data_IF_084631400665
#
_entry.id   IF_084631400665
#
_cell.length_a   1.000
_cell.length_b   1.000
_cell.length_c   1.000
_cell.angle_alpha   90.00
_cell.angle_beta   90.00
_cell.angle_gamma   90.00
#
_symmetry.space_group_name_H-M   'P 1'
#
loop_
_entity.id
_entity.type
_entity.pdbx_description
1 polymer ?
#
# COMPACT_ATOMS: atom_id res chain seq x y z
N UNK A 1 -21.47 -10.27 23.15
CA UNK A 1 -21.20 -9.88 21.81
C UNK A 1 -19.79 -9.86 21.92
N UNK A 2 -19.33 -10.38 20.73
CA UNK A 2 -18.10 -10.18 20.24
C UNK A 2 -17.03 -8.72 20.01
N UNK A 3 -16.43 -8.73 20.86
CA UNK A 3 -15.61 -7.01 20.64
C UNK A 3 -14.70 -7.21 19.69
N UNK A 4 -14.67 -5.96 18.79
CA UNK A 4 -13.77 -6.13 17.83
C UNK A 4 -12.84 -4.28 18.29
N UNK A 5 -11.69 -4.93 17.83
CA UNK A 5 -10.86 -3.18 18.34
C UNK A 5 -10.72 -2.42 16.78
N UNK A 6 -12.21 -1.56 16.69
CA UNK A 6 -12.36 -0.35 15.62
C UNK A 6 -11.59 0.12 15.63
N UNK A 7 -10.83 0.72 16.59
CA UNK A 7 -9.90 2.23 16.70
C UNK A 7 -8.78 1.36 15.95
N UNK A 8 -8.09 0.18 15.54
CA UNK A 8 -6.75 -0.10 14.52
C UNK A 8 -7.53 -0.01 13.31
N UNK A 9 -8.34 0.42 12.93
CA UNK A 9 -8.55 1.14 11.48
C UNK A 9 -7.26 3.09 11.36
N UNK A 10 -7.55 3.51 12.37
CA UNK A 10 -6.88 4.65 12.19
C UNK A 10 -5.23 4.04 12.31
N UNK A 11 -4.57 3.18 13.03
CA UNK A 11 -3.34 2.53 12.82
C UNK A 11 -2.72 2.40 11.65
N UNK A 12 -3.85 1.68 11.01
CA UNK A 12 -3.69 1.51 9.37
C UNK A 12 -3.55 2.28 8.27
N UNK A 13 -4.84 2.92 8.82
CA UNK A 13 -4.23 4.51 8.22
C UNK A 13 -3.27 5.18 8.39
N UNK A 14 -2.43 5.64 9.50
CA UNK A 14 -1.35 6.06 9.31
C UNK A 14 0.17 5.31 8.64
N UNK A 15 -0.16 3.54 9.28
CA UNK A 15 0.79 3.01 8.54
C UNK A 15 0.58 2.78 7.19
N UNK A 16 -0.67 2.89 6.12
CA UNK A 16 -0.61 2.65 5.11
C UNK A 16 -0.32 4.04 4.09
N UNK A 17 -0.63 5.54 4.81
CA UNK A 17 0.29 6.50 4.38
C UNK A 17 2.01 6.50 4.22
N UNK A 18 2.19 6.08 5.80
CA UNK A 18 3.66 6.22 5.63
C UNK A 18 4.54 5.23 5.01
N UNK A 19 3.94 4.10 4.88
CA UNK A 19 4.37 3.36 3.81
C UNK A 19 4.57 3.46 2.52
N UNK A 20 3.28 4.10 1.58
CA UNK A 20 3.81 4.93 0.50
C UNK A 20 4.40 5.91 0.26
N UNK A 21 4.68 6.79 1.32
CA UNK A 21 5.70 7.76 1.67
C UNK A 21 6.97 7.29 1.49
N UNK A 22 7.27 6.05 2.25
CA UNK A 22 9.01 5.49 2.18
C UNK A 22 9.50 4.65 0.90
N UNK A 23 8.16 4.58 0.07
CA UNK A 23 8.40 3.80 -1.57
C UNK A 23 8.94 4.85 -2.18
N UNK A 24 8.67 6.01 -1.77
CA UNK A 24 8.95 7.49 -3.36
C UNK A 24 9.78 8.31 -2.47
N UNK A 25 10.11 8.04 -1.24
CA UNK A 25 11.10 9.39 -0.65
C UNK A 25 12.19 8.56 0.08
N UNK A 26 13.56 8.83 -0.71
CA UNK A 26 14.44 7.70 0.04
C UNK A 26 15.05 8.52 1.49
N UNK A 27 14.50 9.85 1.74
CA UNK A 27 14.78 10.29 3.24
C UNK A 27 13.77 9.81 3.83
N UNK A 28 12.83 9.32 3.64
CA UNK A 28 11.66 9.30 4.68
C UNK A 28 11.70 7.18 4.62
N UNK A 29 12.75 6.88 3.79
CA UNK A 29 12.89 5.80 3.92
C UNK A 29 13.89 5.25 5.27
N UNK A 30 15.13 5.78 6.00
CA UNK A 30 15.87 5.53 6.68
C UNK A 30 15.15 6.34 8.18
N UNK A 31 14.36 7.27 8.25
CA UNK A 31 13.18 8.04 9.33
C UNK A 31 12.52 6.96 9.50
N UNK A 32 11.94 6.13 8.75
CA UNK A 32 10.61 5.74 8.81
C UNK A 32 10.36 4.20 9.00
N UNK A 33 11.37 3.59 8.85
CA UNK A 33 11.64 1.88 8.85
C UNK A 33 11.42 1.42 10.15
N UNK A 34 12.06 1.73 11.18
CA UNK A 34 11.70 1.13 12.35
C UNK A 34 10.29 1.36 13.30
N UNK A 35 9.79 2.38 12.57
CA UNK A 35 8.40 2.87 13.07
C UNK A 35 7.32 2.11 11.86
N UNK A 36 7.48 2.20 11.14
CA UNK A 36 6.88 0.87 10.31
C UNK A 36 6.75 -0.61 10.42
N UNK A 37 8.32 -1.11 10.55
CA UNK A 37 8.72 -2.26 11.62
C UNK A 37 7.28 -2.36 12.72
N UNK A 38 7.93 -1.63 13.79
CA UNK A 38 7.25 -1.52 14.43
C UNK A 38 5.31 -1.70 14.91
N UNK A 39 4.71 -0.74 14.02
CA UNK A 39 3.83 -0.75 13.51
C UNK A 39 2.93 -2.09 12.98
N UNK A 40 3.53 -2.31 11.72
CA UNK A 40 2.80 -3.51 11.25
C UNK A 40 3.34 -5.11 11.93
N UNK A 41 4.18 -4.83 12.52
CA UNK A 41 3.90 -5.96 13.89
C UNK A 41 2.78 -6.13 15.22
N UNK A 42 2.54 -4.36 15.36
CA UNK A 42 1.60 -4.29 16.42
C UNK A 42 0.27 -4.55 15.36
N UNK A 43 -0.20 -4.19 14.53
CA UNK A 43 -1.03 -4.71 13.69
C UNK A 43 -1.36 -5.81 13.32
N UNK A 44 0.04 -6.29 13.14
CA UNK A 44 -0.49 -8.29 12.98
C UNK A 44 -0.78 -8.85 14.47
N UNK A 45 -0.13 -8.74 15.58
CA UNK A 45 -0.63 -9.08 16.94
C UNK A 45 -1.71 -8.69 17.15
N UNK A 46 -2.51 -7.44 16.91
CA UNK A 46 -3.88 -6.89 17.04
C UNK A 46 -4.50 -7.96 16.08
N UNK A 47 -4.21 -8.72 15.34
CA UNK A 47 -5.02 -9.43 14.26
C UNK A 47 -4.79 -10.74 14.76
N UNK A 48 -3.91 -10.59 15.37
CA UNK A 48 -4.04 -12.78 15.79
C UNK A 48 -3.18 -13.50 15.15
N UNK A 49 -1.93 -12.45 14.05
CA UNK A 49 -1.03 -12.81 13.28
C UNK A 49 0.17 -13.49 13.78
N UNK A 50 0.27 -14.65 13.72
CA UNK A 50 1.93 -15.10 14.02
C UNK A 50 2.46 -15.00 13.16
N UNK A 51 3.90 -14.92 13.37
CA UNK A 51 5.34 -14.73 12.57
C UNK A 51 5.05 -13.70 11.67
N UNK A 52 4.97 -12.58 12.18
CA UNK A 52 4.56 -10.82 12.01
C UNK A 52 6.12 -10.22 11.18
N UNK A 53 7.37 -11.09 12.31
CA UNK A 53 8.68 -10.92 11.94
C UNK A 53 9.05 -11.56 10.66
N UNK A 54 8.49 -12.27 9.75
CA UNK A 54 8.83 -13.31 8.93
C UNK A 54 8.17 -12.61 7.43
N UNK A 55 7.20 -12.37 8.36
CA UNK A 55 5.84 -12.12 6.93
C UNK A 55 6.68 -10.42 6.32
N UNK A 56 7.06 -9.66 7.46
CA UNK A 56 7.62 -8.48 7.30
C UNK A 56 9.05 -7.99 6.33
N UNK A 57 9.25 -9.08 6.49
CA UNK A 57 11.29 -9.27 5.47
C UNK A 57 10.37 -9.96 4.54
N UNK A 58 9.67 -10.76 4.34
CA UNK A 58 9.52 -11.23 2.96
C UNK A 58 8.38 -10.26 2.16
N UNK A 59 7.91 -9.29 2.79
CA UNK A 59 7.24 -8.39 2.18
C UNK A 59 7.74 -7.34 1.68
N UNK A 60 9.13 -6.63 2.76
CA UNK A 60 10.19 -5.57 2.55
C UNK A 60 11.25 -6.54 1.04
N UNK A 61 11.01 -7.19 1.19
CA UNK A 61 11.93 -8.26 0.25
C UNK A 61 11.32 -7.98 -1.49
N UNK A 62 9.69 -7.87 -1.50
CA UNK A 62 8.92 -7.31 -2.26
C UNK A 62 9.12 -5.88 -2.34
N UNK A 63 8.83 -4.77 -1.64
CA UNK A 63 8.96 -3.64 -2.21
C UNK A 63 9.71 -2.61 -3.23
N UNK A 64 11.01 -3.14 -3.66
CA UNK A 64 11.51 -2.52 -4.68
C UNK A 64 11.09 -3.12 -5.91
N UNK A 65 10.61 -4.51 -5.99
CA UNK A 65 9.81 -4.80 -7.31
C UNK A 65 8.28 -4.34 -7.36
N UNK A 66 7.89 -4.18 -6.61
CA UNK A 66 6.61 -3.33 -6.31
C UNK A 66 7.06 -2.17 -7.00
N UNK A 67 7.74 -0.96 -6.61
CA UNK A 67 8.21 0.17 -6.70
C UNK A 67 8.53 0.23 -8.32
N UNK A 68 9.43 -0.53 -9.21
CA UNK A 68 9.65 -0.37 -10.30
C UNK A 68 8.43 -0.76 -11.13
N UNK A 69 7.14 -1.90 -11.04
CA UNK A 69 6.01 -1.66 -11.73
C UNK A 69 4.76 -0.27 -11.50
N UNK A 70 5.09 0.34 -10.45
CA UNK A 70 4.44 1.53 -9.92
C UNK A 70 5.18 2.17 -10.98
N UNK A 71 6.85 2.58 -10.88
CA UNK A 71 7.00 3.71 -11.95
C UNK A 71 6.70 3.53 -13.56
N UNK A 72 6.14 2.29 -13.97
CA UNK A 72 5.52 1.48 -15.23
C UNK A 72 3.91 2.01 -15.45
N UNK A 73 3.46 1.84 -14.16
CA UNK A 73 2.13 2.38 -14.09
C UNK A 73 2.05 3.71 -14.58
N UNK A 74 2.95 4.62 -13.50
CA UNK A 74 2.75 6.15 -13.38
C UNK A 74 3.16 6.88 -15.19
N UNK A 75 4.19 5.97 -15.63
CA UNK A 75 4.24 6.43 -17.17
C UNK A 75 3.26 5.80 -18.49
N UNK A 76 2.33 5.08 -17.62
CA UNK A 76 1.12 4.54 -18.14
C UNK A 76 -0.17 5.63 -18.17
N UNK A 77 -0.16 6.14 -16.67
CA UNK A 77 -1.19 7.57 -16.77
C UNK A 77 -0.65 8.12 -17.62
N UNK A 78 0.79 8.75 -17.77
CA UNK A 78 1.03 10.15 -18.20
C UNK A 78 0.79 9.91 -19.52
N UNK A 79 1.35 8.63 -20.27
CA UNK A 79 1.33 8.33 -21.93
C UNK A 79 -0.48 8.26 -22.22
N UNK A 80 -1.20 8.07 -21.19
CA UNK A 80 -2.96 8.09 -21.55
C UNK A 80 -3.75 8.64 -21.56
N UNK A 81 -3.21 9.72 -20.78
CA UNK A 81 -4.26 10.89 -20.46
C UNK A 81 -3.72 12.10 -21.22
N UNK A 82 -4.30 12.61 -21.81
CA UNK A 82 -4.05 14.18 -22.78
C UNK A 82 -3.94 15.14 -22.17
N UNK A 83 -4.74 14.98 -20.91
CA UNK A 83 -4.97 16.07 -19.71
C UNK A 83 -3.63 16.13 -18.67
N UNK A 84 -3.08 15.40 -18.78
CA UNK A 84 -1.47 15.36 -17.87
C UNK A 84 -0.74 15.91 -18.61
N UNK A 85 -0.22 16.98 -17.52
CA UNK A 85 1.11 17.73 -17.86
C UNK A 85 2.71 17.37 -17.83
N UNK A 86 3.05 16.48 -16.80
CA UNK A 86 4.47 15.67 -16.77
C UNK A 86 3.71 14.20 -15.55
N UNK A 87 4.71 13.30 -15.39
CA UNK A 87 4.86 12.36 -14.54
C UNK A 87 5.26 12.91 -13.44
N UNK A 88 5.71 14.21 -13.12
CA UNK A 88 5.29 14.49 -11.69
C UNK A 88 3.84 14.92 -11.09
N UNK A 89 3.17 15.42 -11.80
CA UNK A 89 1.67 14.98 -11.19
C UNK A 89 1.00 14.00 -11.33
N UNK A 90 1.47 12.76 -11.97
CA UNK A 90 0.72 11.53 -11.82
C UNK A 90 0.86 11.11 -10.27
N UNK A 91 2.27 11.73 -9.52
CA UNK A 91 2.63 11.21 -8.89
C UNK A 91 2.65 11.77 -7.11
N UNK A 92 1.94 12.98 -7.81
CA UNK A 92 1.35 13.99 -6.62
C UNK A 92 -0.26 14.00 -6.35
N UNK A 93 -0.57 13.89 -7.52
CA UNK A 93 -1.69 14.44 -7.48
C UNK A 93 -2.87 13.13 -8.25
N UNK A 94 -2.76 12.49 -8.80
CA UNK A 94 -3.53 11.17 -9.49
C UNK A 94 -3.77 10.70 -8.75
N UNK A 95 -5.65 9.98 -8.22
CA UNK A 95 -6.15 9.23 -7.53
C UNK A 95 -6.02 7.73 -8.02
N UNK A 96 -6.36 7.53 -9.58
CA UNK A 96 -5.90 6.70 -9.68
C UNK A 96 -4.51 5.91 -9.59
N UNK A 97 -3.68 6.82 -9.41
CA UNK A 97 -2.11 6.13 -8.88
C UNK A 97 -2.14 5.86 -7.94
N UNK A 98 -3.19 6.72 -6.91
CA UNK A 98 -2.67 6.43 -5.49
C UNK A 98 -3.36 5.52 -5.00
N UNK A 99 -4.42 5.33 -6.03
CA UNK A 99 -5.21 3.87 -5.38
C UNK A 99 -4.96 2.30 -5.76
N UNK A 100 -3.67 2.41 -7.18
CA UNK A 100 -3.05 1.51 -7.25
C UNK A 100 -1.90 1.11 -7.00
N UNK A 101 -1.10 2.12 -6.53
CA UNK A 101 0.19 2.52 -5.07
C UNK A 101 -0.25 1.38 -3.92
N UNK A 102 -1.59 1.60 -3.58
CA UNK A 102 -2.15 1.14 -2.02
C UNK A 102 -2.78 -0.28 -2.59
N UNK A 103 -3.77 -0.52 -3.76
CA UNK A 103 -3.29 -1.83 -4.16
C UNK A 103 -2.38 -2.99 -4.73
N UNK A 104 -1.06 -2.50 -4.91
CA UNK A 104 -0.12 -3.16 -5.15
C UNK A 104 0.78 -3.51 -3.99
N UNK A 105 0.82 -2.62 -3.11
CA UNK A 105 1.12 -2.88 -1.70
C UNK A 105 0.07 -3.94 -1.08
N UNK A 106 -0.85 -4.06 -0.88
CA UNK A 106 -2.12 -4.70 -0.03
C UNK A 106 -2.04 -5.80 -1.06
N UNK A 107 -1.91 -6.33 -2.07
CA UNK A 107 -1.74 -7.33 -2.67
C UNK A 107 -0.71 -8.50 -2.38
N UNK A 108 0.43 -7.80 -2.03
CA UNK A 108 1.68 -8.16 -1.98
C UNK A 108 1.23 -8.69 -0.86
N UNK A 109 0.96 -8.24 0.30
CA UNK A 109 0.54 -8.65 2.12
C UNK A 109 -0.25 -9.80 1.29
N UNK A 110 -1.21 -9.45 0.87
CA UNK A 110 -2.26 -10.95 0.42
C UNK A 110 -1.60 -12.27 0.34
N UNK A 111 -0.94 -11.64 -0.75
CA UNK A 111 -0.05 -13.21 -1.29
C UNK A 111 0.57 -13.55 0.17
N UNK A 112 1.00 -12.75 0.93
CA UNK A 112 1.67 -13.74 2.40
C UNK A 112 0.56 -14.89 3.11
N UNK A 113 -0.71 -14.56 2.81
CA UNK A 113 -1.48 -15.16 3.50
C UNK A 113 -2.35 -14.08 4.80
N UNK A 114 -2.10 -12.80 4.31
CA UNK A 114 -2.32 -11.86 5.11
C UNK A 114 -3.98 -11.38 4.84
N UNK A 115 -4.54 -11.30 5.67
CA UNK A 115 -6.28 -11.22 4.45
C UNK A 115 -6.67 -9.56 5.30
N UNK A 116 -6.52 -9.26 6.22
CA UNK A 116 -7.78 -8.36 6.86
C UNK A 116 -7.08 -7.26 6.74
N UNK A 117 -5.62 -6.65 7.16
CA UNK A 117 -4.91 -5.64 7.18
C UNK A 117 -4.65 -5.11 5.46
N UNK A 118 -4.40 -5.72 4.34
CA UNK A 118 -4.22 -5.69 3.13
C UNK A 118 -5.69 -4.96 2.82
N UNK A 119 -7.21 -5.67 2.83
CA UNK A 119 -8.31 -4.83 2.92
C UNK A 119 -8.57 -3.24 3.72
N UNK A 120 -7.98 -3.66 4.92
CA UNK A 120 -8.09 -2.37 5.66
C UNK A 120 -7.34 -1.12 4.97
N UNK A 121 -6.53 -1.49 4.49
CA UNK A 121 -5.63 -0.70 3.12
C UNK A 121 -6.28 0.06 2.01
N UNK A 122 -6.75 -0.86 1.48
CA UNK A 122 -7.62 -1.05 0.34
C UNK A 122 -8.71 -0.05 0.53
N UNK A 123 -9.61 -0.07 1.72
CA UNK A 123 -10.72 0.35 2.11
C UNK A 123 -10.50 1.89 2.52
N UNK A 124 -9.07 2.26 3.03
CA UNK A 124 -8.88 3.45 3.38
C UNK A 124 -8.39 4.46 2.09
N UNK A 125 -7.66 3.77 1.16
CA UNK A 125 -7.23 4.26 0.00
C UNK A 125 -8.94 4.62 -0.69
N UNK A 126 -9.94 3.71 -0.62
CA UNK A 126 -11.28 3.92 -1.53
C UNK A 126 -11.94 4.71 -1.05
N UNK A 127 -11.96 5.24 0.49
CA UNK A 127 -12.39 6.48 1.19
C UNK A 127 -11.72 7.73 0.92
N UNK A 128 -10.50 8.06 0.49
CA UNK A 128 -9.71 9.10 -0.28
C UNK A 128 -10.29 9.08 -1.63
N UNK A 129 -10.14 8.04 -2.36
CA UNK A 129 -9.52 8.05 -3.90
C UNK A 129 -11.44 7.92 -5.02
N UNK A 130 -11.78 7.17 -4.39
CA UNK A 130 -13.50 6.76 -4.55
C UNK A 130 -13.45 5.50 -5.25
N UNK A 131 -12.13 5.09 -5.35
CA UNK A 131 -12.04 3.66 -6.70
C UNK A 131 -11.60 2.76 -5.10
N UNK A 132 -12.59 1.52 -5.67
CA UNK A 132 -12.45 0.29 -4.73
C UNK A 132 -12.28 -0.84 -5.05
N UNK A 133 -10.97 -1.14 -4.93
CA UNK A 133 -9.91 -2.26 -5.60
C UNK A 133 -9.73 -3.66 -4.43
N UNK A 134 -10.79 -4.59 -4.79
CA UNK A 134 -10.37 -5.35 -3.64
C UNK A 134 -8.63 -5.61 -3.73
N UNK A 135 -8.09 -6.31 -2.95
CA UNK A 135 -6.54 -6.78 -2.97
C UNK A 135 -6.14 -8.40 -3.47
N UNK A 136 -7.40 -8.72 -3.64
CA UNK A 136 -7.57 -10.35 -3.75
C UNK A 136 -7.01 -10.43 -5.45
N UNK A 137 -7.88 -9.79 -6.26
CA UNK A 137 -7.87 -9.40 -7.53
C UNK A 137 -6.91 -9.25 -8.09
N UNK A 138 -6.05 -10.29 -9.13
CA UNK A 138 -4.66 -10.11 -9.37
C UNK A 138 -4.44 -9.16 -10.73
N UNK A 139 -3.48 -8.22 -10.88
CA UNK A 139 -3.93 -7.01 -11.50
C UNK A 139 -3.06 -7.52 -12.27
N UNK A 140 -2.74 -7.16 -13.81
CA UNK A 140 -1.56 -7.29 -14.43
C UNK A 140 -0.26 -6.73 -14.06
N UNK A 141 1.09 -7.02 -14.88
CA UNK A 141 2.17 -6.42 -14.64
C UNK A 141 1.95 -4.82 -14.85
N UNK A 142 1.48 -3.96 -15.77
CA UNK A 142 1.05 -2.65 -15.85
C UNK A 142 -0.47 -2.50 -15.70
N UNK A 143 -0.91 -1.15 -15.45
CA UNK A 143 -2.30 -0.41 -15.61
C UNK A 143 -2.12 0.25 -16.49
N UNK A 144 -3.29 0.11 -17.36
CA UNK A 144 -3.59 0.84 -18.66
C UNK A 144 -4.47 2.27 -18.57
#
# INVERSE_FOLDING_TARGET
MKSYNVCLKDTVKIFTKRLFYSLFNCEQEEVHGDYLEETFLKILTALDIDSGGHIWKNFKEELPEIRKKLDLDAIAFEKNDPASHCIEEIYLAYPGFHAISIYRLSHALYKLNVHILPRMMTEYIHGITGIDIHPEQPLANRFI
#
